data_IF_476426822314
#
_entry.id   IF_476426822314
#
_cell.length_a   1.000
_cell.length_b   1.000
_cell.length_c   1.000
_cell.angle_alpha   90.00
_cell.angle_beta   90.00
_cell.angle_gamma   90.00
#
_symmetry.space_group_name_H-M   'P 1'
#
loop_
_entity.id
_entity.type
_entity.pdbx_description
1 polymer ?
#
# COMPACT_ATOMS: atom_id res chain seq x y z
N UNK A 1 17.57 6.41 -21.73
CA UNK A 1 16.30 6.69 -20.92
C UNK A 1 15.33 5.39 -21.49
N UNK A 2 15.14 4.68 -20.18
CA UNK A 2 14.45 3.67 -20.22
C UNK A 2 13.09 4.59 -20.37
N UNK A 3 12.18 4.19 -21.00
CA UNK A 3 10.27 3.71 -20.68
C UNK A 3 10.51 2.77 -19.25
N UNK A 4 9.74 3.47 -18.51
CA UNK A 4 9.41 2.61 -16.95
C UNK A 4 8.44 2.11 -17.76
N UNK A 5 8.20 1.06 -17.85
CA UNK A 5 6.98 0.09 -17.95
C UNK A 5 6.38 -0.30 -16.72
N UNK A 6 4.96 -0.11 -16.88
CA UNK A 6 3.56 0.18 -16.23
C UNK A 6 4.25 -1.56 -15.27
N UNK A 7 5.10 -2.07 -15.64
CA UNK A 7 4.95 -3.79 -14.92
C UNK A 7 5.69 -3.24 -13.72
N UNK A 8 6.61 -2.42 -13.27
CA UNK A 8 7.01 -2.31 -12.09
C UNK A 8 5.97 -1.38 -10.86
N UNK A 9 4.75 -1.70 -10.56
CA UNK A 9 4.32 -1.26 -9.16
C UNK A 9 3.24 -2.21 -8.24
N UNK A 10 2.95 -1.27 -7.35
CA UNK A 10 1.30 -1.79 -6.68
C UNK A 10 0.47 -1.15 -7.41
N UNK A 11 -0.72 -2.05 -7.40
CA UNK A 11 -1.45 -1.35 -8.51
C UNK A 11 -2.98 -1.34 -7.85
N UNK A 12 -4.00 -1.36 -7.74
CA UNK A 12 -5.43 -1.31 -7.09
C UNK A 12 -6.08 -1.21 -7.43
N UNK A 13 -7.46 -1.96 -7.77
CA UNK A 13 -8.49 -1.38 -8.31
C UNK A 13 -9.89 -2.50 -7.63
N UNK A 14 -11.32 -1.89 -8.54
CA UNK A 14 -12.33 -3.12 -7.83
C UNK A 14 -12.55 -3.70 -8.77
N UNK A 15 -12.88 -5.26 -7.92
CA UNK A 15 -12.71 -6.09 -8.92
C UNK A 15 -13.72 -7.00 -8.30
N UNK A 16 -14.93 -7.89 -9.28
CA UNK A 16 -15.55 -8.71 -8.87
C UNK A 16 -14.91 -9.86 -8.38
N UNK A 17 -15.65 -10.69 -7.34
CA UNK A 17 -14.65 -11.59 -6.40
C UNK A 17 -15.54 -12.80 -7.26
N UNK A 18 -14.76 -14.22 -6.27
CA UNK A 18 -15.62 -15.37 -6.90
C UNK A 18 -17.02 -15.33 -6.66
N UNK A 19 -17.19 -15.14 -5.48
CA UNK A 19 -18.81 -15.08 -4.91
C UNK A 19 -20.01 -14.20 -5.64
N UNK A 20 -19.19 -13.39 -6.68
CA UNK A 20 -20.09 -12.28 -6.94
C UNK A 20 -20.25 -11.21 -6.60
N UNK A 21 -19.52 -10.81 -5.34
CA UNK A 21 -19.59 -9.74 -4.33
C UNK A 21 -18.09 -9.01 -5.01
N UNK A 22 -18.59 -7.85 -4.76
CA UNK A 22 -17.05 -6.48 -4.87
C UNK A 22 -16.49 -6.18 -4.03
N UNK A 23 -14.66 -6.40 -4.51
CA UNK A 23 -13.86 -6.04 -3.43
C UNK A 23 -12.47 -5.12 -4.02
N UNK A 24 -11.68 -5.43 -3.15
CA UNK A 24 -10.36 -4.64 -3.84
C UNK A 24 -9.67 -5.86 -4.20
N UNK A 25 -9.10 -5.52 -5.72
CA UNK A 25 -8.07 -6.27 -6.68
C UNK A 25 -6.69 -5.25 -6.00
N UNK A 26 -5.69 -6.43 -5.43
CA UNK A 26 -4.32 -5.10 -5.67
C UNK A 26 -2.99 -6.53 -6.84
N UNK A 27 -2.88 -5.72 -7.23
CA UNK A 27 -1.83 -6.57 -7.84
C UNK A 27 0.10 -5.78 -8.20
N UNK A 28 0.72 -6.65 -8.26
CA UNK A 28 1.92 -6.38 -7.61
C UNK A 28 2.65 -7.33 -9.11
N UNK A 29 3.45 -6.57 -9.67
CA UNK A 29 4.69 -7.17 -10.62
C UNK A 29 4.48 -8.25 -11.52
N UNK A 30 3.98 -7.95 -12.37
CA UNK A 30 4.42 -8.81 -13.79
C UNK A 30 2.95 -9.83 -13.89
N UNK A 31 2.65 -10.60 -12.99
CA UNK A 31 1.64 -11.30 -12.68
C UNK A 31 0.67 -11.57 -11.33
N UNK A 32 1.06 -10.83 -10.60
CA UNK A 32 0.34 -11.27 -8.96
C UNK A 32 -0.57 -10.54 -8.76
N UNK A 33 -1.92 -11.11 -8.25
CA UNK A 33 -2.95 -10.68 -7.73
C UNK A 33 -3.27 -10.99 -6.48
N UNK A 34 -4.17 -10.16 -6.31
CA UNK A 34 -4.64 -10.90 -4.48
C UNK A 34 -6.00 -10.02 -4.07
N UNK A 35 -7.06 -10.51 -3.72
CA UNK A 35 -8.66 -9.71 -3.95
C UNK A 35 -8.49 -9.70 -2.43
N UNK A 36 -9.46 -8.70 -1.41
CA UNK A 36 -9.64 -7.96 -0.06
C UNK A 36 -11.07 -7.77 -0.68
N UNK A 37 -11.68 -8.71 0.93
CA UNK A 37 -12.93 -8.24 0.53
C UNK A 37 -12.73 -7.28 1.69
N UNK A 38 -14.17 -6.61 2.42
CA UNK A 38 -14.13 -5.11 3.19
C UNK A 38 -13.25 -5.23 4.03
N UNK A 39 -13.60 -6.34 5.16
CA UNK A 39 -12.72 -6.09 6.15
C UNK A 39 -11.37 -6.35 6.27
N UNK A 40 -10.70 -7.07 5.17
CA UNK A 40 -9.41 -7.49 5.03
C UNK A 40 -8.55 -5.96 4.27
N UNK A 41 -9.63 -5.36 3.56
CA UNK A 41 -9.12 -4.35 2.72
C UNK A 41 -8.86 -2.91 3.85
N UNK A 42 -9.67 -3.40 4.62
CA UNK A 42 -9.35 -1.95 6.24
C UNK A 42 -7.75 -2.43 6.45
N UNK A 43 -8.29 -3.73 6.93
CA UNK A 43 -6.89 -4.08 8.26
C UNK A 43 -5.24 -4.09 6.96
N UNK A 44 -5.94 -4.21 5.75
CA UNK A 44 -4.33 -4.08 4.95
C UNK A 44 -3.81 -2.91 4.86
N UNK A 45 -5.34 -1.74 4.67
CA UNK A 45 -4.82 -0.56 4.92
C UNK A 45 -4.16 0.60 6.26
N UNK A 46 -4.66 -0.15 7.09
CA UNK A 46 -4.49 0.45 8.49
C UNK A 46 -2.77 -0.25 8.42
N UNK A 47 -2.37 -1.34 8.21
CA UNK A 47 -1.60 -2.20 8.30
C UNK A 47 -0.44 -1.06 7.69
N UNK A 48 -0.17 -0.73 6.07
CA UNK A 48 0.46 0.17 5.55
C UNK A 48 0.84 1.67 6.38
N UNK A 49 -0.36 2.24 6.93
CA UNK A 49 -0.21 3.09 7.59
C UNK A 49 0.69 2.82 8.66
N UNK A 50 0.53 1.67 9.58
CA UNK A 50 1.48 1.55 10.56
C UNK A 50 2.45 1.48 10.25
N UNK A 51 2.80 0.67 9.18
CA UNK A 51 4.44 0.14 8.68
C UNK A 51 5.27 1.61 8.53
N UNK A 52 4.54 2.49 7.39
CA UNK A 52 5.11 3.81 7.47
C UNK A 52 5.38 4.88 8.48
N UNK A 53 4.67 4.73 9.24
CA UNK A 53 4.74 5.25 10.90
C UNK A 53 5.88 4.70 11.39
N UNK A 54 6.18 3.82 11.48
CA UNK A 54 7.18 2.90 12.01
C UNK A 54 8.53 3.06 11.63
N UNK A 55 8.43 3.23 10.28
CA UNK A 55 9.98 3.84 9.59
C UNK A 55 10.07 5.05 9.67
N UNK A 56 9.25 5.95 9.60
CA UNK A 56 9.50 7.38 10.01
C UNK A 56 10.01 7.74 11.61
N UNK A 57 9.24 6.50 12.68
CA UNK A 57 9.52 6.84 13.99
C UNK A 57 10.90 6.22 14.41
N UNK A 58 11.32 5.13 13.35
CA UNK A 58 12.52 4.84 13.42
C UNK A 58 14.02 5.07 13.25
N UNK A 59 13.37 6.17 11.87
CA UNK A 59 14.23 6.82 11.80
C UNK A 59 14.48 8.27 12.80
N UNK A 60 13.83 8.59 13.10
CA UNK A 60 13.37 9.79 14.34
C UNK A 60 14.07 9.55 15.43
N UNK A 61 14.42 8.30 15.88
CA UNK A 61 14.72 8.16 17.19
C UNK A 61 15.80 7.56 17.01
N UNK A 62 16.93 7.10 15.16
CA UNK A 62 17.93 7.28 15.17
C UNK A 62 18.73 8.82 15.21
N UNK A 63 17.86 9.58 14.78
CA UNK A 63 18.24 11.16 14.31
C UNK A 63 18.85 11.43 15.85
N UNK A 64 17.24 10.86 16.93
CA UNK A 64 17.33 11.71 18.34
C UNK A 64 18.07 11.13 19.08
N UNK A 65 18.86 10.24 19.12
CA UNK A 65 20.09 9.15 19.83
C UNK A 65 21.12 10.00 19.15
N UNK A 66 21.50 10.19 18.07
CA UNK A 66 22.47 10.34 17.40
C UNK A 66 22.63 12.23 17.50
N UNK A 67 21.88 12.92 18.02
CA UNK A 67 22.14 14.45 18.64
C UNK A 67 22.18 14.33 19.58
N UNK A 68 22.41 13.46 20.35
CA UNK A 68 22.65 13.73 21.92
C UNK A 68 24.11 12.49 21.82
N UNK A 69 24.96 12.23 20.93
CA UNK A 69 25.99 12.10 21.15
C UNK A 69 26.13 10.08 21.19
N UNK A 70 25.06 9.45 20.81
CA UNK A 70 25.46 8.34 20.52
C UNK A 70 25.91 7.78 19.18
N UNK A 71 26.71 6.75 19.31
CA UNK A 71 27.47 6.56 17.82
C UNK A 71 26.09 5.96 16.85
N UNK A 72 25.88 6.09 16.09
CA UNK A 72 24.72 5.69 15.24
C UNK A 72 24.80 3.91 15.09
N UNK A 73 25.61 3.25 15.14
CA UNK A 73 26.18 1.70 15.10
C UNK A 73 25.33 1.07 16.49
N UNK A 74 25.56 1.92 17.36
CA UNK A 74 24.42 1.56 18.83
C UNK A 74 23.33 1.98 18.80
N UNK A 75 22.85 3.30 18.45
CA UNK A 75 21.51 3.74 18.29
C UNK A 75 20.99 2.81 17.44
N UNK A 76 21.51 1.80 16.26
CA UNK A 76 20.73 1.05 15.44
C UNK A 76 20.34 -0.51 15.98
N UNK A 77 21.28 -0.44 16.99
CA UNK A 77 21.20 -1.95 17.63
C UNK A 77 20.09 -1.61 18.99
N UNK A 78 19.83 -0.02 19.24
CA UNK A 78 18.87 0.55 20.44
C UNK A 78 17.28 -0.36 19.72
N UNK A 79 16.88 1.09 17.83
CA UNK A 79 16.16 0.67 18.01
C UNK A 79 15.87 -0.88 17.57
N UNK A 80 16.43 -1.95 16.73
CA UNK A 80 16.35 -2.97 16.39
C UNK A 80 16.12 -3.85 17.41
N UNK A 81 17.29 -4.17 18.68
CA UNK A 81 17.11 -4.50 19.80
C UNK A 81 16.21 -4.50 20.60
N UNK A 82 15.82 -3.59 21.10
CA UNK A 82 15.17 -2.94 22.24
C UNK A 82 14.13 -2.21 22.03
N UNK A 83 13.69 -1.66 21.44
CA UNK A 83 12.77 -0.69 20.37
C UNK A 83 11.26 -1.55 19.57
N UNK A 84 12.20 -2.40 18.88
CA UNK A 84 11.42 -3.42 17.36
C UNK A 84 10.20 -4.42 17.55
N UNK A 85 11.09 -5.20 18.90
CA UNK A 85 10.48 -6.47 19.47
C UNK A 85 8.87 -6.16 20.05
N UNK A 86 9.17 -5.08 20.61
CA UNK A 86 7.82 -4.36 21.58
C UNK A 86 6.72 -4.47 20.69
N UNK A 87 6.87 -4.48 19.33
CA UNK A 87 5.62 -4.00 18.45
C UNK A 87 4.66 -4.93 17.97
N UNK A 88 3.54 -5.00 17.85
CA UNK A 88 2.56 -6.04 17.38
C UNK A 88 3.43 -6.14 16.20
N UNK A 89 2.85 -7.73 16.00
CA UNK A 89 3.24 -8.70 15.00
C UNK A 89 2.08 -8.43 13.91
N UNK A 90 2.31 -7.25 13.01
CA UNK A 90 1.27 -7.29 11.65
C UNK A 90 1.19 -7.85 10.55
N UNK A 91 2.50 -8.53 10.24
CA UNK A 91 2.64 -9.44 9.50
C UNK A 91 1.75 -10.01 8.35
N UNK A 92 0.25 -10.63 9.43
CA UNK A 92 -0.66 -11.08 8.48
C UNK A 92 -1.69 -10.46 7.60
N UNK A 93 -1.65 -9.45 8.32
CA UNK A 93 -2.85 -8.39 7.25
C UNK A 93 -2.54 -7.78 6.00
N UNK A 94 -1.17 -8.11 5.28
CA UNK A 94 -0.77 -7.86 4.02
C UNK A 94 -0.73 -8.73 3.32
N UNK A 95 -0.88 -10.14 3.96
CA UNK A 95 -0.14 -11.21 3.36
C UNK A 95 -1.48 -10.97 2.10
N UNK A 96 -0.43 -11.31 0.89
CA UNK A 96 0.83 -11.79 0.72
C UNK A 96 2.04 -11.33 0.90
N UNK A 97 2.24 -9.87 1.10
CA UNK A 97 2.87 -8.90 0.91
C UNK A 97 3.26 -8.65 1.95
N UNK A 98 4.86 -8.47 2.31
CA UNK A 98 5.64 -8.24 3.69
C UNK A 98 5.89 -6.72 3.38
N UNK A 99 5.96 -6.02 4.40
CA UNK A 99 6.50 -4.32 4.32
C UNK A 99 7.56 -4.72 5.72
N UNK A 100 8.84 -4.64 5.36
CA UNK A 100 9.89 -4.20 6.38
C UNK A 100 10.52 -3.35 6.69
N UNK A 101 10.36 -2.63 7.72
CA UNK A 101 10.38 -1.27 8.31
C UNK A 101 12.17 -1.36 8.34
N UNK A 102 13.06 -0.53 7.44
CA UNK A 102 14.36 0.04 7.54
C UNK A 102 14.71 1.62 7.55
N UNK A 103 15.76 1.41 7.75
CA UNK A 103 16.88 2.80 7.82
C UNK A 103 18.03 3.17 7.03
N UNK A 104 17.81 4.30 5.73
CA UNK A 104 18.88 4.14 5.21
C UNK A 104 19.52 4.90 5.20
N UNK A 105 20.98 5.53 4.81
CA UNK A 105 21.65 6.53 4.87
C UNK A 105 21.11 7.67 3.42
N UNK A 106 21.10 8.80 3.70
CA UNK A 106 21.30 9.98 2.61
C UNK A 106 22.87 9.94 2.00
N UNK A 107 22.91 9.81 0.90
CA UNK A 107 23.78 9.74 0.05
C UNK A 107 24.18 11.19 0.00
N UNK A 108 23.57 12.26 0.08
CA UNK A 108 23.48 13.80 0.41
C UNK A 108 23.15 14.06 1.50
N UNK A 109 23.21 14.18 3.05
CA UNK A 109 22.94 15.09 4.36
C UNK A 109 22.39 16.06 3.77
N UNK A 110 20.85 16.67 3.73
CA UNK A 110 20.74 18.38 4.15
C UNK A 110 20.98 18.41 5.83
N UNK A 111 20.95 19.65 5.94
CA UNK A 111 21.57 19.82 7.25
C UNK A 111 20.31 19.93 8.25
N UNK A 112 18.72 20.02 7.63
CA UNK A 112 17.70 20.08 8.33
C UNK A 112 17.13 18.59 8.36
N UNK A 113 17.22 17.45 7.02
CA UNK A 113 16.87 16.53 7.04
C UNK A 113 17.98 15.71 7.74
N UNK A 114 19.05 15.69 8.02
CA UNK A 114 20.07 14.71 8.98
C UNK A 114 20.65 13.39 8.09
N UNK A 115 21.02 12.76 8.60
CA UNK A 115 21.84 11.39 7.59
C UNK A 115 21.41 10.00 7.59
N UNK A 116 19.73 10.01 7.84
CA UNK A 116 18.88 9.06 7.68
C UNK A 116 17.81 9.32 6.93
N UNK A 117 17.31 8.10 6.85
CA UNK A 117 15.98 8.31 5.34
C UNK A 117 14.99 7.32 5.61
N UNK A 118 14.28 7.02 5.77
CA UNK A 118 13.33 6.07 6.40
C UNK A 118 12.51 5.19 5.15
N UNK A 119 12.71 3.84 4.87
CA UNK A 119 12.93 3.05 3.90
C UNK A 119 11.53 2.13 4.62
N UNK A 120 11.19 1.11 3.36
CA UNK A 120 10.57 -0.08 3.50
C UNK A 120 10.77 -1.00 2.35
N UNK A 121 11.19 -2.36 2.75
CA UNK A 121 11.23 -2.83 1.70
C UNK A 121 10.26 -3.68 1.67
N UNK A 122 9.64 -3.98 0.27
CA UNK A 122 8.80 -4.57 -0.65
C UNK A 122 8.54 -6.12 -0.42
N UNK A 123 8.39 -7.01 0.04
CA UNK A 123 8.76 -8.54 -0.62
C UNK A 123 7.35 -8.81 -0.59
N UNK A 124 7.21 -10.27 -1.45
CA UNK A 124 6.03 -11.10 -2.26
C UNK A 124 6.64 -12.29 -1.70
N UNK A 125 5.94 -12.80 -0.48
CA UNK A 125 6.46 -13.65 0.44
C UNK A 125 7.66 -13.54 0.92
N UNK A 126 8.64 -14.82 0.57
CA UNK A 126 10.15 -14.47 1.01
C UNK A 126 11.21 -13.93 -0.20
N UNK A 127 10.76 -12.74 -1.08
CA UNK A 127 11.00 -12.38 -2.17
C UNK A 127 11.37 -10.69 -1.98
N UNK A 128 12.26 -10.48 -1.74
CA UNK A 128 12.30 -8.48 -1.82
C UNK A 128 11.86 -8.64 -3.63
N UNK A 129 11.07 -7.63 -3.64
CA UNK A 129 10.68 -7.18 -4.85
C UNK A 129 10.86 -5.62 -5.69
N UNK A 130 11.25 -4.21 -4.70
CA UNK A 130 11.19 -3.42 -4.21
C UNK A 130 11.32 -2.35 -2.96
N UNK A 131 11.44 -1.22 -2.58
CA UNK A 131 11.46 -0.74 -2.01
C UNK A 131 10.91 0.74 -2.23
N UNK A 132 10.28 0.95 -1.01
CA UNK A 132 9.34 2.03 -0.86
C UNK A 132 9.51 3.47 0.22
N UNK A 133 9.15 4.44 -0.04
CA UNK A 133 9.54 5.81 0.86
C UNK A 133 8.03 5.20 2.38
N UNK A 134 7.37 6.06 3.34
CA UNK A 134 6.91 5.92 3.68
C UNK A 134 5.74 7.06 2.86
N UNK A 135 5.89 7.67 2.44
CA UNK A 135 4.83 8.70 1.39
C UNK A 135 4.34 7.43 0.92
N UNK A 136 4.61 6.87 -0.29
CA UNK A 136 4.12 6.15 -1.13
C UNK A 136 3.47 4.60 -0.54
N UNK A 137 3.76 4.43 0.62
CA UNK A 137 2.69 2.91 1.10
C UNK A 137 2.20 3.91 2.04
N UNK A 138 1.87 4.96 2.36
CA UNK A 138 0.43 5.82 2.70
C UNK A 138 -0.62 5.75 1.63
N UNK A 139 0.41 6.17 0.48
CA UNK A 139 -0.38 6.65 -0.28
C UNK A 139 -0.77 5.41 -1.08
N UNK A 140 -0.53 4.00 -1.20
CA UNK A 140 -0.70 3.09 -1.31
C UNK A 140 -2.20 2.74 -0.52
N UNK A 141 -1.73 2.73 1.10
CA UNK A 141 -3.16 2.67 1.87
C UNK A 141 -4.47 3.15 1.47
N UNK A 142 -4.30 4.70 1.02
CA UNK A 142 -5.01 5.16 0.66
C UNK A 142 -6.30 5.04 -0.35
N UNK A 143 -5.07 4.37 -1.59
CA UNK A 143 -5.51 4.26 -2.58
C UNK A 143 -6.51 3.19 -2.50
N UNK A 144 -5.71 1.81 -1.24
CA UNK A 144 -6.64 1.09 -1.05
C UNK A 144 -8.69 1.33 -0.86
N UNK A 145 -8.05 2.20 0.30
CA UNK A 145 -9.82 2.58 1.08
C UNK A 145 -10.56 3.18 0.00
N UNK A 146 -10.02 4.24 -1.21
CA UNK A 146 -10.67 4.86 -2.09
C UNK A 146 -11.09 3.48 -2.95
N UNK A 147 -10.70 2.24 -3.29
CA UNK A 147 -11.20 1.30 -4.16
C UNK A 147 -12.15 0.81 -3.09
N UNK A 148 -11.82 0.52 -2.17
CA UNK A 148 -13.09 -0.33 -1.50
C UNK A 148 -14.44 0.58 -1.08
N UNK A 149 -14.26 2.20 -0.98
CA UNK A 149 -15.46 2.97 -1.50
C UNK A 149 -15.86 2.75 -2.68
N UNK A 150 -14.81 2.74 -4.10
CA UNK A 150 -15.86 2.56 -4.92
C UNK A 150 -16.45 1.07 -5.31
N UNK A 151 -16.11 -0.29 -5.07
CA UNK A 151 -16.50 -1.20 -4.38
C UNK A 151 -17.61 -1.37 -4.01
N UNK A 152 -17.83 -0.57 -2.85
CA UNK A 152 -19.29 -0.39 -2.59
C UNK A 152 -20.60 0.41 -2.85
N UNK A 153 -19.97 1.57 -3.88
CA UNK A 153 -20.68 1.66 -4.66
C UNK A 153 -21.19 1.44 -6.38
N UNK A 154 -20.34 0.03 -6.71
CA UNK A 154 -20.07 -0.66 -7.67
C UNK A 154 -21.34 -1.64 -7.54
N UNK A 155 -21.01 -2.52 -6.13
CA UNK A 155 -21.86 -3.41 -5.61
C UNK A 155 -23.55 -2.38 -5.54
N UNK A 156 -23.71 -1.71 -5.00
CA UNK A 156 -24.84 -0.33 -4.65
C UNK A 156 -25.48 -0.41 -6.10
N UNK A 157 -24.95 0.07 -7.19
CA UNK A 157 -24.56 0.04 -8.74
C UNK A 157 -25.63 -1.09 -9.59
N UNK A 158 -25.45 -2.63 -9.14
CA UNK A 158 -25.07 -3.59 -9.76
C UNK A 158 -26.77 -3.90 -8.77
N UNK A 159 -26.99 -3.68 -7.69
CA UNK A 159 -28.12 -4.30 -7.06
C UNK A 159 -29.35 -3.16 -7.85
N UNK A 160 -29.14 -1.99 -7.68
CA UNK A 160 -29.87 -1.24 -8.38
C UNK A 160 -30.53 -1.47 -10.25
N UNK A 161 -29.18 -1.75 -10.38
CA UNK A 161 -29.71 -2.54 -12.16
C UNK A 161 -30.23 -3.74 -12.23
N UNK A 162 -30.26 -4.68 -10.99
CA UNK A 162 -30.87 -5.67 -11.66
C UNK A 162 -32.30 -5.81 -10.31
N UNK A 163 -32.25 -5.18 -10.07
CA UNK A 163 -33.64 -5.21 -8.79
C UNK A 163 -34.48 -3.82 -9.15
N UNK A 164 -33.98 -2.97 -9.84
CA UNK A 164 -34.89 -1.80 -10.22
C UNK A 164 -35.03 -1.89 -11.82
N UNK A 165 -34.19 -1.50 -12.69
CA UNK A 165 -34.09 -1.57 -13.65
C UNK A 165 -34.70 -2.52 -14.56
N UNK A 166 -34.22 -4.23 -13.55
CA UNK A 166 -34.79 -5.04 -14.17
C UNK A 166 -33.73 -5.83 -15.10
N UNK A 167 -32.57 -5.44 -14.98
CA UNK A 167 -31.29 -5.97 -16.60
C UNK A 167 -31.14 -7.49 -15.92
N UNK A 168 -30.98 -8.16 -16.45
CA UNK A 168 -30.02 -9.83 -16.01
C UNK A 168 -28.92 -9.37 -15.53
N UNK A 169 -28.17 -9.95 -15.10
CA UNK A 169 -26.77 -9.86 -14.05
C UNK A 169 -25.46 -9.69 -14.77
N UNK A 170 -25.52 -10.06 -16.03
CA UNK A 170 -24.62 -10.00 -17.00
C UNK A 170 -23.83 -8.60 -17.59
N UNK A 171 -25.25 -7.81 -18.06
CA UNK A 171 -25.67 -6.96 -18.17
C UNK A 171 -25.44 -5.95 -17.49
N UNK A 172 -25.72 -6.03 -16.03
CA UNK A 172 -25.54 -5.21 -15.35
C UNK A 172 -24.44 -4.98 -14.72
N UNK A 173 -23.13 -6.51 -14.47
CA UNK A 173 -21.93 -6.44 -14.55
C UNK A 173 -21.04 -5.44 -15.38
N UNK A 174 -21.81 -5.97 -16.98
CA UNK A 174 -21.43 -5.27 -18.23
C UNK A 174 -21.66 -3.86 -17.95
N UNK A 175 -21.78 -3.01 -17.72
CA UNK A 175 -22.29 -1.63 -16.81
C UNK A 175 -21.52 -1.47 -16.20
N UNK A 176 -21.56 -2.18 -15.29
CA UNK A 176 -20.52 -1.76 -14.07
C UNK A 176 -19.23 -1.37 -14.23
N UNK A 177 -18.45 -2.62 -14.95
CA UNK A 177 -17.47 -3.20 -15.14
C UNK A 177 -16.72 -1.41 -16.63
N UNK A 178 -18.04 -1.46 -17.27
CA UNK A 178 -17.66 -0.04 -18.01
C UNK A 178 -17.88 1.56 -17.15
N UNK A 179 -18.23 1.67 -16.46
CA UNK A 179 -18.41 2.66 -15.30
C UNK A 179 -16.81 3.06 -15.26
N UNK A 180 -16.12 2.77 -15.20
CA UNK A 180 -14.42 3.05 -15.10
C UNK A 180 -14.40 4.26 -16.35
N UNK A 181 -14.91 3.89 -17.62
CA UNK A 181 -14.55 4.61 -18.75
C UNK A 181 -15.61 6.33 -18.94
N UNK A 182 -16.07 5.99 -17.44
CA UNK A 182 -17.15 6.88 -17.94
C UNK A 182 -17.00 8.14 -16.72
N UNK A 183 -16.25 7.88 -15.43
CA UNK A 183 -15.78 8.64 -14.43
C UNK A 183 -14.50 9.73 -15.09
N UNK A 184 -14.61 11.10 -14.76
CA UNK A 184 -13.94 12.06 -14.88
C UNK A 184 -12.63 12.02 -14.50
N UNK A 185 -11.33 11.51 -15.18
CA UNK A 185 -9.89 11.73 -14.80
C UNK A 185 -9.96 12.70 -14.58
N UNK A 186 -9.78 13.39 -13.20
CA UNK A 186 -8.69 14.42 -12.98
C UNK A 186 -7.44 13.95 -12.76
N UNK A 187 -6.88 14.53 -13.47
CA UNK A 187 -5.34 13.74 -13.64
C UNK A 187 -5.12 12.24 -13.76
N UNK A 188 -3.90 11.82 -14.56
CA UNK A 188 -3.45 10.75 -14.41
C UNK A 188 -2.26 9.80 -13.23
N UNK A 189 -2.61 9.03 -12.39
CA UNK A 189 -1.51 8.76 -11.44
C UNK A 189 -0.26 8.85 -11.48
N UNK A 190 0.55 9.57 -10.62
CA UNK A 190 1.97 9.59 -10.79
C UNK A 190 2.62 8.32 -10.78
N UNK A 191 3.61 7.87 -11.43
CA UNK A 191 4.28 6.81 -11.56
C UNK A 191 5.21 7.34 -10.54
N UNK A 192 5.39 6.19 -9.58
CA UNK A 192 6.83 6.22 -8.75
C UNK A 192 8.05 6.06 -9.55
N UNK A 193 9.18 6.68 -9.20
CA UNK A 193 10.64 6.25 -9.39
C UNK A 193 11.63 6.71 -8.31
#
# INVERSE_FOLDING_TARGET
MSNLDEDEGLWVRSEVMPDGSYGVGVSVEGDYAFSLNRDQAVAYAVACFTRATEADHDTAVLRLLTQVGVPAKHAGQVVANDLRPDRPDEHTDTQPLRFTVAVGRAKHPRPDAGQFIPLLFLHLHDREIGQLTPSDLRDHGAAVLNVLAAADLDAALHRALTGTVGLDDDRARAIVGDLANHIPTTEPPRAWG
#
